data_IF_772133012136
#
_entry.id   IF_772133012136
#
_cell.length_a   1.000
_cell.length_b   1.000
_cell.length_c   1.000
_cell.angle_alpha   90.00
_cell.angle_beta   90.00
_cell.angle_gamma   90.00
#
_symmetry.space_group_name_H-M   'P 1'
#
loop_
_entity.id
_entity.type
_entity.pdbx_description
1 polymer ?
#
# COMPACT_ATOMS: atom_id res chain seq x y z
N UNK A 1 23.07 10.29 6.37
CA UNK A 1 22.38 9.07 5.56
C UNK A 1 20.93 9.93 4.84
N UNK A 2 20.96 10.06 3.37
CA UNK A 2 20.13 11.11 2.85
C UNK A 2 19.11 10.12 2.56
N UNK A 3 17.90 10.13 3.05
CA UNK A 3 16.73 10.11 2.94
C UNK A 3 15.89 10.62 1.62
N UNK A 4 16.39 9.55 0.37
CA UNK A 4 15.56 10.10 -0.88
C UNK A 4 14.14 9.60 -0.80
N UNK A 5 13.45 10.41 -0.19
CA UNK A 5 11.88 11.09 -0.37
C UNK A 5 11.42 11.09 -1.44
N UNK A 6 11.00 9.75 -2.37
CA UNK A 6 10.42 10.51 -3.61
C UNK A 6 8.80 10.10 -3.31
N UNK A 7 8.14 11.20 -3.24
CA UNK A 7 6.91 11.47 -3.69
C UNK A 7 6.47 11.07 -4.91
N UNK A 8 6.19 9.56 -4.66
CA UNK A 8 5.42 9.51 -6.36
C UNK A 8 3.53 10.12 -6.22
N UNK A 9 3.79 11.18 -6.60
CA UNK A 9 2.18 11.60 -6.54
C UNK A 9 1.37 11.86 -8.11
N UNK A 10 1.84 11.37 -9.10
CA UNK A 10 1.87 11.72 -10.39
C UNK A 10 1.48 10.45 -11.50
N UNK A 11 0.79 9.83 -11.80
CA UNK A 11 0.67 8.61 -12.69
C UNK A 11 1.93 8.45 -13.82
N UNK A 12 2.45 9.68 -13.97
CA UNK A 12 3.49 9.30 -15.54
C UNK A 12 4.48 9.16 -15.60
N UNK A 13 5.41 9.11 -13.96
CA UNK A 13 6.47 8.34 -14.24
C UNK A 13 6.52 6.97 -13.86
N UNK A 14 5.87 5.65 -13.93
CA UNK A 14 5.80 4.50 -13.48
C UNK A 14 6.42 3.95 -14.84
N UNK A 15 6.58 4.51 -15.43
CA UNK A 15 6.84 3.42 -16.98
C UNK A 15 8.45 2.87 -16.60
N UNK A 16 9.12 2.57 -16.16
CA UNK A 16 10.07 2.14 -15.91
C UNK A 16 10.47 1.16 -14.70
N UNK A 17 9.06 0.43 -14.39
CA UNK A 17 9.67 -0.42 -13.07
C UNK A 17 9.66 -2.34 -13.98
N UNK A 18 9.27 -2.30 -15.39
CA UNK A 18 9.31 -3.28 -16.31
C UNK A 18 10.56 -3.74 -16.55
N UNK A 19 10.87 -5.13 -15.84
CA UNK A 19 12.25 -6.19 -16.45
C UNK A 19 12.59 -6.81 -15.66
N UNK A 20 11.75 -7.08 -14.33
CA UNK A 20 11.85 -8.39 -13.06
C UNK A 20 10.78 -8.76 -13.27
N UNK A 21 10.67 -10.67 -12.58
CA UNK A 21 9.97 -10.85 -13.08
C UNK A 21 8.97 -11.24 -11.93
N UNK A 22 9.31 -10.08 -11.56
CA UNK A 22 8.78 -10.30 -10.46
C UNK A 22 8.60 -8.80 -9.53
N UNK A 23 7.61 -7.87 -10.50
CA UNK A 23 6.90 -6.80 -10.49
C UNK A 23 5.72 -6.96 -9.98
N UNK A 24 4.81 -7.20 -9.29
CA UNK A 24 3.78 -7.88 -8.61
C UNK A 24 3.02 -6.49 -8.59
N UNK A 25 3.40 -5.21 -8.68
CA UNK A 25 2.77 -3.82 -8.38
C UNK A 25 3.12 -3.28 -9.59
N UNK A 26 1.93 -2.78 -10.66
CA UNK A 26 2.07 -2.13 -11.66
C UNK A 26 0.63 -0.96 -11.54
N UNK A 27 1.04 0.29 -11.89
CA UNK A 27 0.49 1.62 -11.66
C UNK A 27 0.30 2.52 -12.33
N UNK A 28 -0.85 2.21 -13.79
CA UNK A 28 -0.70 3.25 -14.88
C UNK A 28 -1.95 4.22 -14.67
N UNK A 29 -2.37 4.89 -15.43
CA UNK A 29 -3.33 6.16 -15.50
C UNK A 29 -4.58 5.15 -15.51
N UNK A 30 -4.84 3.94 -15.80
CA UNK A 30 -5.70 3.14 -15.81
C UNK A 30 -6.16 2.42 -14.42
N UNK A 31 -5.16 1.60 -14.17
CA UNK A 31 -5.09 0.62 -13.42
C UNK A 31 -4.26 0.00 -12.56
N UNK A 32 -4.38 0.08 -11.31
CA UNK A 32 -3.69 -0.78 -10.22
C UNK A 32 -3.73 -1.83 -9.79
N UNK A 33 -2.43 -2.26 -10.29
CA UNK A 33 -2.18 -4.40 -10.38
C UNK A 33 -1.48 -4.45 -9.01
N UNK A 34 -2.27 -5.49 -7.94
CA UNK A 34 -1.19 -5.40 -6.82
C UNK A 34 -1.72 -7.19 -6.74
N UNK A 35 -0.68 -7.81 -6.57
CA UNK A 35 -0.29 -9.24 -7.11
C UNK A 35 -1.08 -9.88 -8.44
N UNK A 36 -2.46 -10.63 -8.42
CA UNK A 36 -3.17 -11.03 -9.18
C UNK A 36 -4.28 -9.93 -9.37
N UNK A 37 -4.52 -9.45 -8.47
CA UNK A 37 -5.60 -8.31 -7.71
C UNK A 37 -5.15 -6.81 -8.80
N UNK A 38 -6.69 -6.54 -9.41
CA UNK A 38 -6.71 -5.52 -10.81
C UNK A 38 -7.66 -4.73 -9.96
N UNK A 39 -7.63 -3.22 -9.60
CA UNK A 39 -8.15 -2.17 -9.57
C UNK A 39 -8.31 -0.69 -10.47
N UNK A 40 -9.48 -0.17 -10.89
CA UNK A 40 -9.34 1.02 -11.42
C UNK A 40 -8.03 2.19 -10.32
N UNK A 41 -7.60 2.39 -11.31
CA UNK A 41 -6.60 3.60 -10.48
C UNK A 41 -7.24 5.04 -10.54
N UNK A 42 -8.31 5.26 -10.53
CA UNK A 42 -8.55 6.76 -10.71
C UNK A 42 -9.87 6.84 -9.24
N UNK A 43 -9.76 5.59 -8.56
CA UNK A 43 -10.54 5.68 -7.40
C UNK A 43 -9.80 4.42 -6.62
N UNK A 44 -8.87 4.46 -6.57
CA UNK A 44 -8.30 3.31 -5.56
C UNK A 44 -6.73 3.71 -5.33
N UNK A 45 -5.80 3.71 -4.19
CA UNK A 45 -4.91 4.12 -3.75
C UNK A 45 -4.14 3.30 -3.17
N UNK A 46 -3.17 2.96 -3.61
CA UNK A 46 -1.85 2.02 -2.88
C UNK A 46 -1.02 2.32 -1.88
N UNK A 47 -1.46 1.45 -0.39
CA UNK A 47 -0.22 2.05 0.69
C UNK A 47 0.46 1.21 1.05
N UNK A 48 1.74 0.93 0.65
CA UNK A 48 2.44 0.19 0.87
C UNK A 48 4.27 -0.03 1.25
N UNK A 49 4.65 -0.63 1.27
CA UNK A 49 6.50 -0.47 1.61
C UNK A 49 7.09 -1.36 1.23
N UNK A 50 7.81 -1.99 0.25
CA UNK A 50 9.07 -2.64 -0.58
C UNK A 50 10.16 -2.53 -0.70
N UNK A 51 11.30 -3.50 -0.64
CA UNK A 51 12.38 -3.58 -0.90
C UNK A 51 12.34 -2.68 -3.09
N UNK A 52 13.16 -1.64 -3.02
CA UNK A 52 13.18 -0.64 -4.15
C UNK A 52 14.32 -1.73 -5.56
N UNK A 53 13.68 -2.14 -5.87
CA UNK A 53 14.60 -3.35 -7.37
C UNK A 53 15.56 -2.46 -8.00
N UNK A 54 15.55 -1.34 -8.40
CA UNK A 54 15.97 -0.30 -8.86
C UNK A 54 17.24 0.20 -8.42
N UNK A 55 17.40 -0.66 -6.68
CA UNK A 55 18.72 0.08 -5.72
C UNK A 55 18.92 -1.28 -5.48
N UNK A 56 19.07 -2.47 -6.37
CA UNK A 56 19.79 -3.67 -5.58
C UNK A 56 19.11 -4.16 -4.66
N UNK A 57 17.39 -3.71 -4.14
CA UNK A 57 17.21 -4.22 -2.68
C UNK A 57 17.70 -3.84 -1.33
N UNK A 58 18.27 -2.80 -1.89
CA UNK A 58 19.24 -1.81 -0.57
C UNK A 58 18.70 -0.92 0.06
N UNK A 59 17.39 -0.21 -0.73
CA UNK A 59 16.57 0.83 -0.14
C UNK A 59 15.18 0.18 -0.24
N UNK A 60 14.09 0.96 0.66
CA UNK A 60 12.77 0.53 -0.10
C UNK A 60 12.12 2.04 -1.09
N UNK A 61 10.89 1.48 -1.77
CA UNK A 61 10.12 2.36 -2.00
C UNK A 61 8.88 2.19 -1.17
N UNK A 62 8.63 3.64 -0.56
CA UNK A 62 6.98 3.65 -0.26
C UNK A 62 6.31 4.62 -1.00
N UNK A 63 5.18 3.48 -0.91
CA UNK A 63 3.83 4.43 -1.80
C UNK A 63 3.17 4.87 -0.37
N UNK A 64 2.56 6.13 -0.46
CA UNK A 64 1.54 7.08 0.31
C UNK A 64 1.48 6.31 1.77
N UNK A 65 2.43 7.25 2.41
CA UNK A 65 2.94 7.04 3.71
C UNK A 65 2.23 7.18 4.82
N UNK A 66 2.16 7.07 5.80
CA UNK A 66 1.71 7.99 7.72
C UNK A 66 1.38 7.12 8.55
N UNK A 67 1.00 7.87 9.47
CA UNK A 67 0.22 7.21 10.36
C UNK A 67 -0.89 6.57 9.88
N UNK A 68 -0.96 4.98 10.53
CA UNK A 68 -2.22 4.61 10.17
C UNK A 68 -3.73 4.56 11.46
N UNK A 69 -2.89 4.48 12.48
CA UNK A 69 -3.94 5.21 13.78
C UNK A 69 -4.68 6.95 13.36
N UNK A 70 -5.43 6.91 13.62
CA UNK A 70 -6.67 7.99 13.52
C UNK A 70 -7.14 8.84 14.79
N UNK A 71 -8.28 9.76 14.05
CA UNK A 71 -8.98 10.45 15.59
C UNK A 71 -9.28 9.36 16.41
N UNK A 72 -9.96 8.18 16.42
CA UNK A 72 -10.44 7.62 17.62
C UNK A 72 -9.39 7.07 18.61
N UNK A 73 -8.01 7.03 17.97
CA UNK A 73 -6.72 6.40 18.88
C UNK A 73 -6.24 7.57 19.35
N UNK A 74 -6.61 8.51 20.10
CA UNK A 74 -6.00 9.76 20.68
C UNK A 74 -6.01 10.04 21.54
N UNK A 75 -7.12 8.99 22.30
CA UNK A 75 -6.82 9.05 24.33
C UNK A 75 -6.14 8.49 24.91
N UNK A 76 -5.33 7.59 24.41
CA UNK A 76 -4.19 7.00 24.79
C UNK A 76 -2.91 6.58 24.00
N UNK A 77 -1.63 6.87 23.90
CA UNK A 77 -0.58 6.17 23.14
C UNK A 77 -0.52 4.70 22.87
N UNK A 78 -1.35 3.71 23.96
CA UNK A 78 -1.62 2.41 23.73
C UNK A 78 -2.94 2.02 22.24
N UNK A 79 -3.04 3.00 21.67
CA UNK A 79 -3.96 2.93 20.66
C UNK A 79 -3.11 3.45 19.77
N UNK A 80 -2.26 3.89 19.73
CA UNK A 80 -0.97 4.42 18.29
C UNK A 80 -0.51 3.76 17.73
N UNK A 81 -0.68 1.78 18.00
CA UNK A 81 -0.13 1.34 17.16
C UNK A 81 -0.59 1.06 15.45
N UNK A 82 -0.09 0.88 14.31
CA UNK A 82 -0.34 0.53 13.54
C UNK A 82 -1.42 -0.42 13.35
N UNK A 83 -2.34 0.16 12.52
CA UNK A 83 -3.71 -0.21 11.74
C UNK A 83 -4.01 -0.76 10.46
N UNK A 84 -2.54 -0.89 9.95
CA UNK A 84 -2.85 -1.53 8.53
C UNK A 84 -1.33 -2.50 8.09
N UNK A 85 -1.66 -3.47 7.41
CA UNK A 85 -0.26 -4.04 7.52
C UNK A 85 0.69 -3.68 6.48
N UNK A 86 1.57 -4.61 5.91
CA UNK A 86 2.75 -3.81 4.79
C UNK A 86 2.23 -3.54 3.77
N UNK A 87 0.97 -3.93 3.06
CA UNK A 87 0.37 -3.54 2.46
C UNK A 87 -1.37 -3.18 2.37
N UNK A 88 -1.72 -1.92 1.31
CA UNK A 88 -3.17 -2.00 1.30
C UNK A 88 -3.50 -1.21 0.57
N UNK A 89 -4.98 -1.80 -0.27
CA UNK A 89 -5.24 -0.79 -1.17
C UNK A 89 -6.69 0.03 -0.56
N UNK A 90 -6.59 1.12 -0.28
CA UNK A 90 -7.65 1.60 -0.34
C UNK A 90 -8.52 2.38 -1.21
N UNK A 91 -10.28 1.93 -1.49
CA UNK A 91 -11.26 2.59 -1.90
C UNK A 91 -11.52 4.06 -1.71
N UNK A 92 -11.49 4.79 -2.41
CA UNK A 92 -11.74 6.26 -2.30
C UNK A 92 -12.95 6.54 -2.70
N UNK A 93 -14.02 5.87 -2.98
CA UNK A 93 -15.15 5.57 -2.92
C UNK A 93 -16.18 6.08 -1.51
N UNK A 94 -15.36 5.27 -0.36
CA UNK A 94 -15.70 5.60 0.83
C UNK A 94 -15.13 6.83 1.55
N UNK A 95 -15.50 7.46 1.90
CA UNK A 95 -14.83 9.15 3.03
C UNK A 95 -14.14 8.25 4.21
N UNK A 96 -13.25 8.96 4.35
CA UNK A 96 -12.13 8.23 5.59
C UNK A 96 -13.42 8.76 6.68
N UNK A 97 -12.88 7.91 7.67
CA UNK A 97 -13.96 7.92 9.21
C UNK A 97 -13.17 8.28 10.26
N UNK A 98 -12.79 8.39 11.69
CA UNK A 98 -11.92 8.48 12.56
C UNK A 98 -10.96 7.14 13.18
N UNK A 99 -11.74 5.83 12.19
CA UNK A 99 -11.45 4.78 12.70
C UNK A 99 -10.42 4.19 11.17
N UNK A 100 -11.10 4.35 9.77
CA UNK A 100 -10.74 3.85 9.00
C UNK A 100 -9.95 5.20 7.61
N UNK A 101 -9.10 4.93 7.13
CA UNK A 101 -9.10 5.87 5.59
C UNK A 101 -10.23 5.77 4.63
N UNK A 102 -10.89 4.78 4.43
CA UNK A 102 -11.60 4.83 3.40
C UNK A 102 -12.16 3.00 3.57
N UNK A 103 -12.99 2.72 2.11
CA UNK A 103 -12.66 0.84 2.76
C UNK A 103 -11.34 0.06 2.11
N UNK A 104 -11.03 -0.69 3.03
CA UNK A 104 -10.12 -1.34 2.53
C UNK A 104 -10.38 -2.38 1.62
N UNK A 105 -9.72 -1.92 0.08
CA UNK A 105 -10.62 -3.17 -0.70
C UNK A 105 -9.98 -4.32 -0.37
N UNK A 106 -8.47 -4.41 -0.53
CA UNK A 106 -7.36 -5.25 -0.48
C UNK A 106 -6.33 -5.04 1.05
N UNK A 107 -5.94 -5.92 1.69
CA UNK A 107 -4.72 -5.65 2.31
C UNK A 107 -3.78 -7.15 2.41
N UNK A 108 -2.60 -6.84 3.04
CA UNK A 108 -1.87 -8.23 3.52
C UNK A 108 -0.66 -8.18 4.04
N UNK A 109 0.22 -8.79 4.16
CA UNK A 109 1.81 -9.05 4.46
C UNK A 109 2.11 -9.71 3.44
N UNK A 110 3.89 -8.93 3.42
CA UNK A 110 4.62 -10.13 2.77
C UNK A 110 5.37 -11.25 3.13
N UNK A 111 5.33 -11.97 2.65
CA UNK A 111 6.33 -13.09 3.06
C UNK A 111 7.66 -13.07 3.50
N UNK A 112 8.69 -13.85 4.33
CA UNK A 112 10.15 -13.15 4.79
C UNK A 112 11.23 -12.98 2.96
N UNK A 113 10.93 -13.24 2.00
CA UNK A 113 10.94 -12.79 0.42
C UNK A 113 10.86 -11.85 0.09
N UNK A 114 9.73 -10.74 0.52
CA UNK A 114 9.24 -9.70 0.40
C UNK A 114 8.04 -9.85 -0.81
N UNK A 115 7.67 -11.10 -1.76
CA UNK A 115 6.26 -11.51 -2.10
C UNK A 115 5.36 -11.08 -1.51
N UNK A 116 4.05 -10.94 -2.70
CA UNK A 116 2.53 -11.50 -2.29
C UNK A 116 2.27 -12.56 -1.95
N UNK A 117 1.91 -13.09 -0.82
CA UNK A 117 1.18 -13.95 -0.19
C UNK A 117 0.05 -14.28 -0.56
N UNK A 118 -0.30 -14.86 -1.76
CA UNK A 118 -1.83 -14.81 -1.95
C UNK A 118 -2.39 -15.74 -0.75
N UNK A 119 -1.94 -16.76 0.10
CA UNK A 119 -2.52 -17.30 1.49
C UNK A 119 -2.61 -16.52 2.56
N UNK A 120 -1.63 -15.49 2.21
CA UNK A 120 -1.94 -14.54 3.91
C UNK A 120 -2.93 -13.08 3.57
N UNK A 121 -3.78 -13.53 3.21
CA UNK A 121 -5.28 -12.67 3.09
C UNK A 121 -5.64 -12.24 4.41
N UNK A 122 -5.74 -10.80 4.55
CA UNK A 122 -5.91 -10.04 6.17
C UNK A 122 -7.18 -10.66 6.48
N UNK A 123 -7.63 -11.28 7.32
CA UNK A 123 -8.94 -12.43 7.67
C UNK A 123 -9.61 -10.73 8.04
N UNK A 124 -10.78 -10.53 7.88
CA UNK A 124 -11.39 -9.03 8.41
C UNK A 124 -10.82 -8.30 8.12
N UNK A 125 -11.27 -7.92 7.09
CA UNK A 125 -11.35 -6.21 6.33
C UNK A 125 -13.69 -6.54 6.80
N UNK A 126 -14.14 -5.53 7.53
CA UNK A 126 -15.24 -5.79 8.10
C UNK A 126 -15.99 -5.60 6.95
N UNK A 127 -17.04 -6.75 6.44
CA UNK A 127 -18.05 -6.60 5.99
C UNK A 127 -19.06 -6.19 6.51
N UNK A 128 -19.29 -4.94 6.42
CA UNK A 128 -20.65 -4.51 6.94
C UNK A 128 -21.32 -3.85 5.54
#
# INVERSE_FOLDING_TARGET
SRVLEAWVTEPTTASRLGESPQVDIAWTSEALQVGSQSFDAASHVLLAIRPNPLSGNSRYVVFNSGPTFRQAHDRTNSLQNPHLPDWAVISLATPPSAESPGEVAAAGFFGDAWQFDANVMWPDAPRR
#
